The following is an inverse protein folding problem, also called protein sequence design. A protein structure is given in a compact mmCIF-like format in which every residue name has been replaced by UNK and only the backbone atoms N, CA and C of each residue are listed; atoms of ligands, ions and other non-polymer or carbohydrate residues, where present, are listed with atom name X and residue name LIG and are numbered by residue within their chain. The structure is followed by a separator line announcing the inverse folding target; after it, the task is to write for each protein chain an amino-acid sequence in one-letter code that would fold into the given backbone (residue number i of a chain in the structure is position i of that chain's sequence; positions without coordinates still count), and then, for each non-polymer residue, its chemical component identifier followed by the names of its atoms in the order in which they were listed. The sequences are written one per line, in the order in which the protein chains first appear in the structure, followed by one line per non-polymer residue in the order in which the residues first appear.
data_IF_280788503648
#
_entry.id   IF_280788503648
#
_cell.length_a   1.000
_cell.length_b   1.000
_cell.length_c   1.000
_cell.angle_alpha   90.00
_cell.angle_beta   90.00
_cell.angle_gamma   90.00
#
_symmetry.space_group_name_H-M   'P 1'
#
loop_
_entity.id
_entity.type
_entity.pdbx_description
1 polymer ?
#
# COMPACT_ATOMS: atom_id res chain seq x y z
N UNK A 1 22.23 12.38 -2.48
CA UNK A 1 21.15 11.42 -2.09
C UNK A 1 19.82 12.32 -2.38
N UNK A 2 19.16 11.93 -3.20
CA UNK A 2 17.97 12.91 -3.57
C UNK A 2 17.19 13.92 -2.54
N UNK A 3 16.91 14.92 -2.60
CA UNK A 3 15.58 15.89 -2.17
C UNK A 3 15.02 15.05 -1.24
N UNK A 4 13.83 14.27 -2.59
CA UNK A 4 12.79 13.62 -1.70
C UNK A 4 13.49 12.61 -0.64
N UNK A 5 14.39 11.69 -1.00
CA UNK A 5 14.83 10.67 -0.15
C UNK A 5 14.65 11.48 1.31
N UNK A 6 15.98 12.59 1.76
CA UNK A 6 16.11 13.10 2.37
C UNK A 6 14.93 14.04 3.17
N UNK A 7 14.28 14.78 2.58
CA UNK A 7 12.83 14.88 3.30
C UNK A 7 12.14 13.95 3.48
N UNK A 8 12.01 12.71 2.96
CA UNK A 8 11.18 11.63 3.54
C UNK A 8 12.16 11.21 4.93
N UNK A 9 12.86 10.95 4.52
CA UNK A 9 14.31 10.54 6.01
C UNK A 9 13.99 11.47 7.24
N UNK A 10 13.93 12.67 6.98
CA UNK A 10 13.71 13.76 8.05
C UNK A 10 12.32 13.86 8.55
N UNK A 11 11.23 13.43 7.63
CA UNK A 11 9.95 13.49 7.97
C UNK A 11 9.70 12.21 8.94
N UNK A 12 10.51 11.44 8.54
CA UNK A 12 9.69 9.85 9.36
C UNK A 12 11.15 9.47 10.32
N UNK A 13 12.36 10.45 10.52
CA UNK A 13 12.86 10.03 11.54
C UNK A 13 12.76 10.46 12.90
N UNK A 14 11.78 11.40 13.27
CA UNK A 14 11.36 11.64 14.42
C UNK A 14 10.37 10.77 14.77
N UNK A 15 11.23 9.98 15.59
CA UNK A 15 10.37 8.39 16.41
C UNK A 15 8.56 8.26 16.97
N UNK A 16 8.40 9.72 17.75
CA UNK A 16 7.64 9.51 18.70
C UNK A 16 7.20 10.95 18.78
N UNK A 17 7.75 12.38 18.08
CA UNK A 17 6.82 13.61 17.96
C UNK A 17 6.54 13.13 16.28
N UNK A 18 5.92 12.25 15.78
CA UNK A 18 4.99 12.95 14.40
C UNK A 18 5.05 14.31 14.58
N UNK A 19 5.55 15.00 13.21
CA UNK A 19 5.60 16.18 12.91
C UNK A 19 4.31 16.36 12.41
N UNK A 20 3.05 16.13 13.12
CA UNK A 20 1.77 16.57 12.51
C UNK A 20 1.35 17.52 11.39
N UNK A 21 2.39 18.40 11.68
CA UNK A 21 2.90 19.60 10.68
C UNK A 21 4.45 19.61 10.43
N UNK A 22 4.99 19.99 9.03
CA UNK A 22 6.41 20.13 8.42
C UNK A 22 6.07 21.62 7.46
N UNK A 23 7.11 22.58 7.55
CA UNK A 23 6.84 22.91 6.28
C UNK A 23 8.51 23.56 5.77
N UNK A 24 8.52 24.22 4.53
CA UNK A 24 9.82 24.17 4.41
C UNK A 24 11.23 24.69 5.22
N UNK A 25 10.58 25.64 5.72
CA UNK A 25 11.54 26.47 6.85
C UNK A 25 11.95 25.04 7.70
N UNK A 26 11.34 24.35 8.66
CA UNK A 26 11.75 23.22 9.35
C UNK A 26 12.68 22.27 8.52
N UNK A 27 12.56 21.89 7.23
CA UNK A 27 13.90 21.18 6.38
C UNK A 27 14.80 21.69 6.25
N UNK A 28 14.60 22.61 5.57
CA UNK A 28 16.13 23.50 5.68
C UNK A 28 16.83 23.88 6.46
N UNK A 29 16.61 24.40 8.09
CA UNK A 29 16.99 24.26 9.43
C UNK A 29 17.78 22.97 9.50
N UNK A 30 16.98 21.73 9.11
CA UNK A 30 17.36 20.51 9.72
C UNK A 30 18.74 20.04 8.66
N UNK A 31 18.23 20.44 7.34
CA UNK A 31 18.83 19.87 5.96
C UNK A 31 20.13 21.01 5.93
N UNK A 32 20.10 22.02 7.29
CA UNK A 32 21.84 22.38 6.93
C UNK A 32 21.80 23.61 5.68
N UNK A 33 20.63 23.71 4.92
CA UNK A 33 20.22 24.68 3.14
C UNK A 33 20.97 23.61 2.35
N UNK A 34 21.38 22.45 2.54
CA UNK A 34 21.94 21.68 1.66
C UNK A 34 21.27 21.62 0.51
N UNK A 35 19.79 22.08 0.44
CA UNK A 35 19.10 21.78 -0.78
C UNK A 35 18.55 23.25 -0.88
N UNK A 36 18.08 24.06 -2.29
CA UNK A 36 17.23 25.34 -2.65
C UNK A 36 15.82 25.03 -1.96
N UNK A 37 15.25 26.06 -2.10
CA UNK A 37 13.82 25.99 -1.59
C UNK A 37 12.83 25.04 -2.59
N UNK A 38 13.34 25.47 -4.15
CA UNK A 38 12.49 24.89 -5.27
C UNK A 38 12.86 23.39 -5.16
N UNK A 39 14.12 22.55 -4.75
CA UNK A 39 14.03 21.52 -4.54
C UNK A 39 13.42 20.83 -3.71
N UNK A 40 13.41 21.35 -2.52
CA UNK A 40 11.92 20.51 -1.09
C UNK A 40 11.34 21.07 -1.24
N UNK A 41 10.69 22.27 -2.46
CA UNK A 41 9.11 22.06 -2.28
C UNK A 41 8.90 21.24 -3.97
N UNK A 42 9.55 20.75 -4.45
CA UNK A 42 9.54 19.63 -5.76
C UNK A 42 9.14 18.31 -5.20
N UNK A 43 10.43 18.19 -3.87
CA UNK A 43 10.32 16.89 -2.87
C UNK A 43 9.07 17.23 -2.28
N UNK A 44 8.19 17.80 -1.74
CA UNK A 44 7.44 17.90 -0.94
C UNK A 44 6.29 17.53 -1.32
N UNK A 45 6.22 18.32 -3.18
CA UNK A 45 4.72 18.26 -4.05
C UNK A 45 5.50 16.28 -4.42
N UNK A 46 6.16 16.57 -4.90
CA UNK A 46 6.24 14.57 -5.30
C UNK A 46 6.01 13.33 -4.26
N UNK A 47 6.12 14.06 -2.97
CA UNK A 47 5.67 13.30 -1.73
C UNK A 47 4.08 13.14 -1.32
N UNK A 48 3.57 14.55 -1.56
CA UNK A 48 2.19 14.63 -1.79
C UNK A 48 1.52 14.58 -2.54
N UNK A 49 1.99 14.32 -4.03
CA UNK A 49 1.44 13.27 -5.29
C UNK A 49 1.51 11.89 -4.63
N UNK A 50 2.56 10.96 -4.40
CA UNK A 50 2.61 10.01 -4.00
C UNK A 50 1.68 9.51 -2.54
N UNK A 51 0.79 10.69 -2.12
CA UNK A 51 -0.08 10.23 -0.91
C UNK A 51 0.80 10.40 0.40
N UNK A 52 1.89 10.08 0.08
CA UNK A 52 2.72 10.15 1.83
C UNK A 52 2.79 11.43 2.56
N UNK A 53 2.54 12.61 1.91
CA UNK A 53 2.38 13.98 2.63
C UNK A 53 0.83 14.60 2.35
N UNK A 54 -0.05 15.33 3.46
CA UNK A 54 -0.90 16.14 2.73
C UNK A 54 -0.84 17.55 2.82
N UNK A 55 -1.47 18.39 2.11
CA UNK A 55 -1.58 19.92 2.28
C UNK A 55 -2.31 20.88 2.22
N UNK A 56 -2.26 21.95 3.78
CA UNK A 56 -3.49 22.46 4.06
C UNK A 56 -3.89 23.63 3.17
N UNK A 57 -3.20 23.39 1.70
CA UNK A 57 -2.49 25.14 0.96
C UNK A 57 -3.14 25.79 1.14
N UNK A 58 -3.92 26.30 2.55
CA UNK A 58 -3.86 28.01 3.01
C UNK A 58 -2.45 28.06 3.78
N UNK A 59 -2.08 28.88 3.04
CA UNK A 59 -0.55 29.96 3.08
C UNK A 59 -1.24 30.54 5.18
N UNK A 60 -0.16 30.43 5.55
CA UNK A 60 -0.83 31.10 6.82
C UNK A 60 -0.67 32.72 6.87
N UNK A 61 -0.85 33.21 7.77
CA UNK A 61 -0.46 35.17 7.66
C UNK A 61 0.48 35.27 7.14
N UNK A 62 1.47 34.48 6.99
CA UNK A 62 2.85 34.77 6.98
C UNK A 62 3.29 34.37 5.65
N UNK A 63 2.43 33.54 4.99
CA UNK A 63 2.88 32.84 3.37
C UNK A 63 2.95 31.39 3.73
N UNK A 64 3.46 31.02 4.75
CA UNK A 64 3.81 29.30 5.09
C UNK A 64 2.68 28.46 5.47
N UNK A 65 2.93 27.29 3.99
CA UNK A 65 2.43 26.18 4.01
C UNK A 65 2.52 25.60 4.57
N UNK A 66 1.83 24.50 5.62
CA UNK A 66 1.74 23.40 5.96
C UNK A 66 1.58 22.53 5.58
N UNK A 67 2.26 20.99 5.83
CA UNK A 67 2.17 19.80 5.42
C UNK A 67 1.69 18.70 6.69
N UNK A 68 1.22 18.33 6.65
CA UNK A 68 0.38 17.34 7.72
C UNK A 68 1.12 15.91 6.75
N UNK A 69 1.36 15.24 8.02
CA UNK A 69 2.42 13.91 7.57
C UNK A 69 1.23 12.57 7.72
N UNK A 70 1.35 11.80 7.07
CA UNK A 70 0.37 10.79 7.03
C UNK A 70 1.21 9.82 7.75
N UNK A 71 0.61 8.73 8.96
CA UNK A 71 1.36 8.15 9.31
C UNK A 71 1.90 7.27 8.22
N UNK A 72 3.29 6.46 8.49
CA UNK A 72 3.72 5.51 7.24
C UNK A 72 2.71 4.16 7.06
N UNK A 73 2.26 3.83 6.49
CA UNK A 73 1.49 2.53 6.97
C UNK A 73 2.79 0.91 6.59
N UNK A 74 4.05 1.75 5.84
CA UNK A 74 5.22 0.62 5.85
C UNK A 74 5.66 0.74 7.28
N UNK A 75 5.82 1.67 8.04
CA UNK A 75 6.87 2.06 9.64
C UNK A 75 6.57 0.80 10.20
N UNK A 76 5.85 -0.25 10.42
CA UNK A 76 6.01 -1.43 10.75
C UNK A 76 6.15 -2.52 10.26
N UNK A 77 6.16 -2.37 8.82
CA UNK A 77 6.16 -3.75 7.87
C UNK A 77 7.57 -4.24 8.16
N UNK A 78 7.56 -5.36 7.87
CA UNK A 78 8.55 -6.30 8.11
C UNK A 78 9.75 -5.89 6.63
N UNK A 79 10.94 -6.35 6.63
CA UNK A 79 11.56 -6.13 6.03
C UNK A 79 11.35 -6.68 4.33
N UNK A 80 10.49 -7.69 4.70
CA UNK A 80 10.23 -8.25 3.14
C UNK A 80 9.14 -7.47 2.46
N UNK A 81 8.10 -7.08 3.43
CA UNK A 81 6.95 -6.13 2.70
C UNK A 81 7.52 -4.98 2.05
N UNK A 82 9.09 -4.33 2.44
CA UNK A 82 9.24 -3.34 2.22
C UNK A 82 10.02 -3.39 0.70
N UNK A 83 10.51 -4.52 0.74
CA UNK A 83 11.02 -4.40 -0.61
C UNK A 83 11.06 -5.93 -1.40
N UNK A 84 9.96 -6.73 -1.30
CA UNK A 84 9.59 -7.80 -2.22
C UNK A 84 8.79 -8.85 -0.98
N UNK A 85 6.93 -8.60 -1.90
CA UNK A 85 6.19 -9.54 -0.94
C UNK A 85 6.85 -11.02 -0.55
N UNK A 86 6.08 -11.48 0.48
CA UNK A 86 6.16 -12.97 1.10
C UNK A 86 6.07 -13.92 0.05
N UNK A 87 6.93 -14.87 -0.62
CA UNK A 87 6.42 -15.95 -1.53
C UNK A 87 5.55 -16.98 -0.64
N UNK A 88 3.99 -17.27 -0.86
CA UNK A 88 3.35 -18.16 -0.42
C UNK A 88 3.90 -19.07 -0.88
N UNK A 89 3.51 -20.08 0.33
CA UNK A 89 4.18 -21.66 0.08
C UNK A 89 2.86 -22.64 -0.54
N UNK A 90 1.54 -22.48 0.20
CA UNK A 90 -0.04 -22.87 0.32
C UNK A 90 -1.07 -21.81 -0.17
N UNK A 91 -1.84 -22.50 -0.49
CA UNK A 91 -3.11 -21.05 -0.55
C UNK A 91 -3.43 -20.60 0.56
N UNK A 92 -3.31 -21.37 1.78
CA UNK A 92 -3.86 -20.88 3.12
C UNK A 92 -2.77 -19.92 3.21
N UNK A 93 -1.82 -20.36 3.39
CA UNK A 93 -0.63 -18.99 3.59
C UNK A 93 -0.46 -17.68 3.15
N UNK A 94 -0.98 -18.24 1.38
CA UNK A 94 -1.32 -16.83 0.65
C UNK A 94 -2.20 -15.61 1.26
N UNK A 95 -3.27 -16.27 2.11
CA UNK A 95 -5.14 -16.10 2.24
C UNK A 95 -4.16 -15.23 3.61
N UNK A 96 -3.74 -15.87 4.55
CA UNK A 96 -3.18 -15.58 5.61
C UNK A 96 -2.05 -14.43 5.49
N UNK A 97 -1.09 -14.34 4.35
CA UNK A 97 -0.39 -13.22 4.13
C UNK A 97 -1.19 -11.68 3.65
N UNK A 98 -1.74 -12.21 2.82
CA UNK A 98 -3.47 -11.35 1.92
C UNK A 98 -4.15 -10.55 3.11
N UNK A 99 -4.69 -10.92 4.37
CA UNK A 99 -4.97 -10.64 5.35
C UNK A 99 -4.43 -9.62 5.81
N UNK A 100 -2.86 -10.19 6.11
CA UNK A 100 -2.04 -9.66 7.14
C UNK A 100 -1.19 -8.36 6.43
N UNK A 101 -0.72 -8.31 5.27
CA UNK A 101 -0.35 -7.20 4.74
C UNK A 101 -1.08 -6.33 3.55
N UNK A 102 -2.71 -6.72 3.06
CA UNK A 102 -3.31 -5.94 2.73
C UNK A 102 -3.63 -4.66 3.60
N UNK A 103 -3.91 -3.07 3.06
CA UNK A 103 -3.78 -2.00 3.84
C UNK A 103 -5.28 -1.85 3.61
N UNK A 104 -6.19 -2.35 2.52
CA UNK A 104 -7.58 -2.21 2.32
C UNK A 104 -8.10 -3.50 2.81
N UNK A 105 -9.57 -3.18 2.66
CA UNK A 105 -10.98 -4.46 2.89
C UNK A 105 -10.58 -5.11 1.35
N UNK A 106 -9.90 -4.91 0.67
CA UNK A 106 -10.28 -5.78 -0.50
C UNK A 106 -10.28 -7.36 -0.55
N UNK A 107 -9.78 -7.93 0.40
CA UNK A 107 -9.22 -9.27 0.57
C UNK A 107 -10.92 -10.05 1.07
N UNK A 108 -12.10 -9.11 1.11
CA UNK A 108 -13.49 -9.27 1.47
C UNK A 108 -13.85 -9.89 0.03
N UNK A 109 -13.50 -9.29 -1.15
CA UNK A 109 -13.51 -9.30 -2.60
C UNK A 109 -13.31 -10.89 -2.96
N UNK A 110 -12.07 -10.99 -2.60
CA UNK A 110 -11.74 -12.52 -3.09
C UNK A 110 -12.31 -13.57 -2.00
N UNK A 111 -12.68 -13.47 -1.05
CA UNK A 111 -13.48 -14.29 0.03
C UNK A 111 -14.72 -14.77 -0.61
N UNK A 112 -15.69 -13.63 -1.14
CA UNK A 112 -16.85 -13.49 -2.19
C UNK A 112 -16.78 -14.50 -3.36
N UNK A 113 -15.55 -13.85 -3.90
CA UNK A 113 -14.96 -14.89 -5.41
C UNK A 113 -15.00 -16.49 -5.04
N UNK A 114 -14.05 -16.26 -3.76
CA UNK A 114 -13.89 -18.12 -3.49
C UNK A 114 -15.05 -18.67 -3.08
N UNK A 115 -16.44 -18.11 -2.60
CA UNK A 115 -17.52 -19.15 -2.25
C UNK A 115 -18.54 -18.85 -3.53
N UNK A 116 -18.33 -17.72 -4.35
CA UNK A 116 -19.52 -17.95 -5.42
C UNK A 116 -18.62 -19.19 -6.74
N UNK A 117 -16.95 -19.58 -6.49
CA UNK A 117 -16.90 -20.55 -7.33
C UNK A 117 -17.06 -21.90 -6.82
N UNK A 118 -16.97 -22.15 -5.35
CA UNK A 118 -17.72 -23.10 -4.95
C UNK A 118 -18.82 -23.80 -5.03
N UNK A 119 -19.74 -22.10 -4.89
CA UNK A 119 -21.58 -22.53 -4.84
C UNK A 119 -21.73 -23.38 -6.20
N UNK A 120 -20.64 -22.66 -7.42
CA UNK A 120 -21.12 -23.14 -8.97
C UNK A 120 -20.42 -24.88 -8.84
N UNK A 121 -20.04 -25.54 -7.90
CA UNK A 121 -19.55 -27.02 -7.91
C UNK A 121 -18.55 -27.09 -8.70
N UNK A 122 -17.89 -26.24 -9.17
CA UNK A 122 -16.40 -26.27 -9.80
C UNK A 122 -15.80 -27.45 -9.15
N UNK A 123 -15.75 -29.03 -9.06
CA UNK A 123 -14.42 -29.62 -8.38
C UNK A 123 -13.28 -29.25 -8.88
N UNK A 124 -12.65 -28.30 -8.09
CA UNK A 124 -11.48 -27.85 -7.92
C UNK A 124 -10.84 -27.34 -6.78
N UNK A 125 -9.29 -27.97 -6.94
CA UNK A 125 -8.71 -27.67 -5.99
C UNK A 125 -8.83 -25.90 -5.14
N UNK A 126 -8.07 -26.01 -4.34
CA UNK A 126 -8.16 -25.03 -3.44
C UNK A 126 -7.40 -23.63 -4.00
N UNK A 127 -6.60 -24.21 -4.48
CA UNK A 127 -5.78 -23.82 -5.19
C UNK A 127 -5.67 -22.69 -6.59
N UNK A 128 -6.71 -23.69 -7.38
CA UNK A 128 -7.53 -23.33 -8.49
C UNK A 128 -8.54 -22.20 -8.25
N UNK A 129 -9.43 -21.99 -7.59
CA UNK A 129 -10.28 -21.31 -7.06
C UNK A 129 -9.69 -20.13 -6.27
N UNK A 130 -8.59 -20.00 -5.72
CA UNK A 130 -7.36 -19.04 -5.42
C UNK A 130 -6.93 -17.68 -6.36
N UNK A 131 -6.46 -18.90 -7.45
CA UNK A 131 -5.85 -18.20 -8.50
C UNK A 131 -6.98 -17.49 -9.42
N UNK A 132 -8.21 -18.11 -9.34
CA UNK A 132 -9.56 -17.60 -10.41
C UNK A 132 -10.21 -16.13 -9.62
N UNK A 133 -10.11 -16.53 -8.46
CA UNK A 133 -10.98 -15.53 -7.40
C UNK A 133 -9.54 -14.32 -7.54
N UNK A 134 -8.27 -14.49 -6.96
CA UNK A 134 -7.84 -13.18 -7.45
C UNK A 134 -7.52 -12.52 -8.72
N UNK A 135 -7.36 -13.20 -9.63
CA UNK A 135 -7.73 -12.66 -11.12
C UNK A 135 -8.80 -12.23 -11.44
N UNK A 136 -10.07 -12.10 -10.83
CA UNK A 136 -11.39 -11.59 -10.83
C UNK A 136 -11.01 -10.64 -10.65
N UNK A 137 -10.65 -10.61 -9.34
CA UNK A 137 -10.77 -9.76 -8.36
C UNK A 137 -9.87 -8.40 -8.66
N UNK A 138 -8.57 -8.63 -9.22
CA UNK A 138 -7.47 -7.42 -9.88
C UNK A 138 -8.33 -7.45 -11.08
N UNK A 139 -8.73 -8.15 -12.10
CA UNK A 139 -9.60 -7.44 -12.95
C UNK A 139 -10.90 -6.44 -12.92
N UNK A 140 -11.47 -6.80 -11.51
CA UNK A 140 -12.79 -6.25 -11.23
C UNK A 140 -11.99 -4.67 -10.85
N UNK A 141 -10.93 -4.43 -9.67
CA UNK A 141 -10.68 -3.59 -9.51
C UNK A 141 -10.04 -2.10 -9.98
N UNK A 142 -8.65 -3.44 -11.23
CA UNK A 142 -8.41 -2.69 -12.77
C UNK A 142 -9.90 -1.72 -13.42
N UNK A 143 -10.87 -2.57 -13.26
CA UNK A 143 -11.46 -1.81 -14.38
C UNK A 143 -12.79 -0.71 -14.00
N UNK A 144 -13.42 -1.00 -12.65
CA UNK A 144 -14.18 -0.27 -11.99
C UNK A 144 -13.23 1.17 -11.02
N UNK A 145 -11.99 1.16 -11.16
CA UNK A 145 -11.40 2.08 -11.07
C UNK A 145 -11.66 2.42 -9.74
N UNK A 146 -11.58 4.38 -9.77
CA UNK A 146 -12.07 5.35 -9.06
C UNK A 146 -13.18 4.89 -7.73
N UNK A 147 -14.30 3.80 -8.82
CA UNK A 147 -15.59 3.80 -7.83
C UNK A 147 -15.27 3.03 -6.81
N UNK A 148 -14.41 1.98 -6.90
CA UNK A 148 -14.39 0.98 -5.70
C UNK A 148 -13.42 1.70 -5.03
N UNK A 149 -12.38 2.46 -5.07
CA UNK A 149 -11.35 3.18 -4.27
C UNK A 149 -12.93 3.90 -3.19
N UNK A 150 -13.71 4.58 -3.35
CA UNK A 150 -14.35 5.20 -2.73
C UNK A 150 -15.21 4.66 -1.70
N UNK A 151 -15.06 3.03 -1.98
CA UNK A 151 -15.71 2.46 -1.12
C UNK A 151 -14.86 1.67 -0.35
N UNK A 152 -13.74 1.94 -0.37
CA UNK A 152 -12.59 0.67 0.54
C UNK A 152 -12.32 0.98 1.90
N UNK A 153 -12.27 0.52 2.60
CA UNK A 153 -12.16 0.62 4.38
C UNK A 153 -10.72 0.25 4.50
N UNK A 154 -9.89 0.72 5.76
CA UNK A 154 -8.94 0.15 6.14
C UNK A 154 -9.26 -1.07 6.99
N UNK A 155 -8.26 -2.20 6.15
CA UNK A 155 -7.87 -3.62 7.10
C UNK A 155 -7.81 -3.49 8.45
N UNK A 156 -8.85 -3.75 9.38
CA UNK A 156 -8.76 -4.17 10.34
C UNK A 156 -7.84 -5.04 10.85
N UNK A 157 -7.46 -6.24 10.26
CA UNK A 157 -6.26 -7.26 10.45
C UNK A 157 -5.16 -7.13 9.89
N UNK A 158 -4.88 -5.83 9.38
CA UNK A 158 -3.25 -6.08 8.89
C UNK A 158 -2.48 -5.73 10.00
N UNK A 159 -1.38 -6.23 10.08
CA UNK A 159 -0.11 -6.36 11.04
C UNK A 159 -0.22 -5.07 12.13
N UNK A 160 -0.47 -3.82 10.70
CA UNK A 160 -0.61 -2.52 12.00
C UNK A 160 -1.64 -1.88 11.35
N UNK A 161 -2.84 -1.76 12.56
CA UNK A 161 -4.28 -1.31 11.53
C UNK A 161 -4.24 0.59 11.86
N UNK A 162 -3.22 0.85 12.73
CA UNK A 162 -2.89 2.39 12.64
C UNK A 162 -2.16 3.15 12.12
N UNK A 163 -3.08 3.52 10.69
CA UNK A 163 -2.22 4.53 9.87
C UNK A 163 -3.81 5.15 9.24
N UNK A 164 -3.63 6.28 8.98
CA UNK A 164 -4.53 6.92 7.44
C UNK A 164 -4.36 6.24 6.32
N UNK A 165 -5.98 5.87 6.11
CA UNK A 165 -6.52 5.29 4.69
C UNK A 165 -6.12 6.19 3.60
N UNK A 166 -5.13 5.95 2.83
CA UNK A 166 -5.35 6.85 1.25
C UNK A 166 -5.89 5.63 0.14
N UNK A 167 -7.10 5.49 -0.05
CA UNK A 167 -7.33 4.74 -1.11
C UNK A 167 -6.91 4.48 -2.33
N UNK A 168 -6.50 5.58 -3.25
CA UNK A 168 -5.45 5.41 -4.35
C UNK A 168 -4.18 4.62 -4.39
N UNK A 169 -3.47 5.05 -2.89
CA UNK A 169 -1.98 4.49 -3.04
C UNK A 169 -1.98 3.27 -2.43
N UNK A 170 -3.20 3.16 -1.12
CA UNK A 170 -3.11 1.85 -0.24
C UNK A 170 -3.78 0.76 -1.19
N UNK A 171 -4.78 0.58 -1.91
CA UNK A 171 -5.20 -0.11 -3.07
C UNK A 171 -4.25 -0.43 -4.33
N UNK A 172 -3.47 0.34 -4.91
CA UNK A 172 -2.34 0.28 -5.56
C UNK A 172 -1.68 -1.00 -5.01
N UNK A 173 -1.32 -0.42 -3.62
CA UNK A 173 -0.18 -1.62 -3.19
C UNK A 173 -1.40 -2.64 -2.75
N UNK A 174 -2.19 -3.42 -2.70
CA UNK A 174 -2.37 -4.44 -2.18
C UNK A 174 -3.04 -4.97 -3.67
N UNK A 175 -3.36 -4.30 -4.85
CA UNK A 175 -3.06 -4.97 -6.49
C UNK A 175 -1.10 -5.37 -6.41
N UNK A 176 -0.64 -4.56 -6.39
CA UNK A 176 0.88 -5.08 -6.48
C UNK A 176 0.87 -6.00 -5.47
N UNK A 177 0.83 -6.27 -4.04
CA UNK A 177 0.31 -7.99 -3.63
C UNK A 177 -0.37 -8.81 -4.28
N UNK A 178 -1.95 -8.36 -4.79
CA UNK A 178 -2.45 -9.46 -5.41
C UNK A 178 -1.26 -10.22 -6.50
N UNK A 179 -1.32 -9.05 -7.51
CA UNK A 179 -0.50 -9.83 -8.71
C UNK A 179 0.80 -10.82 -8.50
N UNK A 180 1.17 -10.46 -7.30
CA UNK A 180 2.52 -11.31 -6.86
C UNK A 180 2.06 -12.41 -6.47
N UNK A 181 0.74 -12.34 -5.64
CA UNK A 181 0.73 -13.86 -4.86
C UNK A 181 0.13 -14.78 -5.94
N UNK A 182 -1.05 -14.32 -7.01
CA UNK A 182 -1.53 -14.32 -8.43
C UNK A 182 -0.35 -15.61 -9.48
N UNK A 183 0.95 -15.18 -9.37
CA UNK A 183 2.02 -15.06 -10.19
C UNK A 183 2.76 -16.21 -9.58
N UNK A 184 2.97 -16.28 -7.94
CA UNK A 184 3.86 -17.27 -7.30
C UNK A 184 2.97 -18.41 -6.98
N UNK A 185 1.38 -18.22 -7.10
CA UNK A 185 0.33 -19.53 -7.06
C UNK A 185 0.46 -20.39 -8.24
N UNK A 186 0.59 -19.54 -9.24
CA UNK A 186 0.47 -19.76 -10.30
C UNK A 186 1.76 -20.97 -10.72
N UNK A 187 3.19 -20.45 -10.25
CA UNK A 187 4.04 -21.28 -10.15
C UNK A 187 3.97 -22.89 -9.48
N UNK A 188 3.47 -22.81 -8.50
CA UNK A 188 2.76 -23.66 -7.85
C UNK A 188 2.41 -24.56 -8.18
N UNK A 189 1.30 -24.17 -9.00
CA UNK A 189 -0.03 -24.65 -9.66
C UNK A 189 0.82 -25.98 -11.44
N UNK A 190 1.94 -24.93 -11.71
CA UNK A 190 2.73 -25.66 -12.71
C UNK A 190 3.64 -26.35 -12.33
N UNK A 191 4.02 -26.22 -11.10
CA UNK A 191 5.09 -27.57 -10.50
C UNK A 191 4.25 -28.60 -10.05
N UNK A 192 3.34 -28.46 -9.39
CA UNK A 192 2.25 -29.79 -9.21
C UNK A 192 1.65 -30.43 -10.92
N UNK A 193 1.56 -29.78 -11.77
CA UNK A 193 0.96 -30.02 -13.32
C UNK A 193 1.74 -30.95 -13.63
N UNK A 194 3.21 -30.88 -13.56
CA UNK A 194 4.78 -31.48 -13.89
C UNK A 194 4.98 -32.19 -13.36
N UNK A 195 4.26 -32.53 -12.50
CA UNK A 195 5.01 -34.07 -11.30
C UNK A 195 3.72 -35.38 -11.58
N UNK A 196 2.58 -35.03 -12.22
CA UNK A 196 1.71 -35.95 -13.10
C UNK A 196 1.48 -36.46 -14.13
#
# INVERSE_FOLDING_TARGET
MSAEKAVYQFIYSKKDDLLKHVNIFHIRVHLGKTYSEEQLQEALSSLVAQGKIKTNARSDEKGLTSYWVRYDPDKYSIKEDKNGFVTPCSPSHSLQMLNNYMRTDLLQLIHVQIHKFKELQLNQSPLVYLINSLSDVIKLVSKKGQLLMDTVCQNPFHHHPIFDLEPSTDSEHDIKLMRFHLNELKKIQMELDDDL
#
